data_IF_202890721227
#
_entry.id   IF_202890721227
#
_cell.length_a   1.000
_cell.length_b   1.000
_cell.length_c   1.000
_cell.angle_alpha   90.00
_cell.angle_beta   90.00
_cell.angle_gamma   90.00
#
_symmetry.space_group_name_H-M   'P 1'
#
loop_
_entity.id
_entity.type
_entity.pdbx_description
1 polymer ?
#
# COMPACT_ATOMS: atom_id res chain seq x y z
N UNK A 1 -11.17 -31.69 -46.92
CA UNK A 1 -11.57 -30.72 -46.69
C UNK A 1 -11.30 -30.60 -45.21
N UNK A 2 -10.87 -31.71 -44.33
CA UNK A 2 -10.58 -31.79 -42.62
C UNK A 2 -9.14 -30.08 -42.28
N UNK A 3 -8.57 -30.52 -43.40
CA UNK A 3 -7.27 -29.06 -43.08
C UNK A 3 -7.42 -27.73 -42.69
N UNK A 4 -8.37 -27.48 -43.62
CA UNK A 4 -8.83 -25.84 -43.10
C UNK A 4 -9.59 -25.48 -41.63
N UNK A 5 -10.24 -26.79 -41.56
CA UNK A 5 -10.56 -25.98 -40.00
C UNK A 5 -9.87 -26.24 -38.47
N UNK A 6 -8.79 -27.62 -38.98
CA UNK A 6 -7.87 -27.68 -38.16
C UNK A 6 -6.78 -26.42 -37.98
N UNK A 7 -6.27 -25.90 -39.27
CA UNK A 7 -5.47 -24.80 -39.39
C UNK A 7 -6.38 -23.49 -38.54
N UNK A 8 -7.65 -23.21 -38.99
CA UNK A 8 -8.30 -22.17 -38.05
C UNK A 8 -8.26 -22.44 -36.34
N UNK A 9 -8.20 -23.65 -36.24
CA UNK A 9 -8.44 -23.70 -34.82
C UNK A 9 -7.24 -23.77 -34.02
N UNK A 10 -5.96 -24.26 -34.68
CA UNK A 10 -4.78 -23.83 -34.33
C UNK A 10 -4.57 -22.23 -34.18
N UNK A 11 -5.11 -21.66 -34.89
CA UNK A 11 -4.87 -20.10 -35.24
C UNK A 11 -5.43 -19.41 -33.92
N UNK A 12 -7.08 -20.22 -33.76
CA UNK A 12 -7.40 -19.86 -32.69
C UNK A 12 -6.74 -19.44 -31.31
N UNK A 13 -6.39 -20.97 -31.10
CA UNK A 13 -5.33 -21.48 -29.66
C UNK A 13 -4.16 -20.72 -29.38
N UNK A 14 -3.51 -19.93 -30.75
CA UNK A 14 -2.37 -18.88 -30.66
C UNK A 14 -3.19 -17.80 -30.34
N UNK A 15 -4.07 -17.50 -30.66
CA UNK A 15 -4.52 -16.08 -30.04
C UNK A 15 -5.11 -16.04 -28.81
N UNK A 16 -5.81 -17.02 -28.64
CA UNK A 16 -6.08 -17.12 -27.16
C UNK A 16 -4.93 -17.08 -26.18
N UNK A 17 -3.59 -17.73 -26.70
CA UNK A 17 -2.67 -17.82 -25.63
C UNK A 17 -1.83 -16.54 -25.98
N UNK A 18 -2.00 -15.85 -27.12
CA UNK A 18 -1.19 -14.53 -26.53
C UNK A 18 -2.05 -13.38 -26.04
N UNK A 19 -3.34 -13.52 -25.75
CA UNK A 19 -3.93 -12.85 -25.58
C UNK A 19 -3.87 -13.11 -23.69
N UNK A 20 -3.72 -14.26 -23.85
CA UNK A 20 -3.20 -14.63 -22.05
C UNK A 20 -2.55 -14.45 -21.05
N UNK A 21 -1.35 -14.25 -22.04
CA UNK A 21 0.16 -14.17 -21.72
C UNK A 21 0.00 -12.15 -21.65
N UNK A 22 -0.52 -12.05 -22.89
CA UNK A 22 -0.38 -10.17 -22.21
C UNK A 22 -1.17 -9.77 -21.12
N UNK A 23 -2.33 -10.12 -20.77
CA UNK A 23 -2.88 -10.08 -19.55
C UNK A 23 -1.88 -10.36 -18.43
N UNK A 24 -1.59 -11.55 -18.25
CA UNK A 24 -0.61 -12.06 -17.25
C UNK A 24 0.46 -11.15 -17.01
N UNK A 25 1.13 -10.50 -17.71
CA UNK A 25 2.20 -9.78 -18.19
C UNK A 25 1.99 -8.09 -17.68
N UNK A 26 0.42 -7.55 -17.99
CA UNK A 26 0.04 -6.28 -17.36
C UNK A 26 -0.16 -6.51 -15.68
N UNK A 27 -0.84 -7.97 -15.18
CA UNK A 27 -1.21 -8.48 -14.23
C UNK A 27 -0.28 -8.26 -13.24
N UNK A 28 1.40 -8.88 -13.92
CA UNK A 28 2.63 -8.86 -13.60
C UNK A 28 3.04 -7.52 -12.80
N UNK A 29 2.96 -6.71 -13.78
CA UNK A 29 3.69 -5.07 -13.98
C UNK A 29 2.92 -4.26 -12.75
N UNK A 30 1.57 -4.47 -12.76
CA UNK A 30 0.28 -4.06 -12.05
C UNK A 30 0.88 -4.53 -10.11
N UNK A 31 1.35 -5.55 -10.36
CA UNK A 31 1.41 -6.14 -9.07
C UNK A 31 2.76 -5.69 -8.35
N UNK A 32 3.61 -5.58 -9.22
CA UNK A 32 5.05 -4.62 -9.11
C UNK A 32 4.99 -3.36 -8.61
N UNK A 33 4.00 -2.76 -8.95
CA UNK A 33 3.82 -1.28 -9.16
C UNK A 33 3.12 -0.91 -7.58
N UNK A 34 2.38 -2.18 -7.29
CA UNK A 34 1.46 -1.81 -5.98
C UNK A 34 2.48 -2.25 -4.86
N UNK A 35 3.55 -3.14 -5.11
CA UNK A 35 4.25 -3.50 -4.20
C UNK A 35 5.67 -2.76 -4.00
N UNK A 36 5.51 -1.91 -5.41
CA UNK A 36 6.39 -0.12 -5.03
C UNK A 36 5.82 0.94 -4.09
N UNK A 37 4.82 1.08 -4.24
CA UNK A 37 3.74 2.11 -3.63
C UNK A 37 3.77 1.37 -2.38
N UNK A 38 3.42 -0.27 -1.90
CA UNK A 38 3.27 -0.14 -0.38
C UNK A 38 4.68 -0.29 0.59
N UNK A 39 5.83 -0.29 -0.24
CA UNK A 39 7.18 0.07 0.67
C UNK A 39 7.12 1.53 0.45
N UNK A 40 6.74 2.71 -0.18
CA UNK A 40 7.18 4.08 -0.49
C UNK A 40 6.27 4.50 0.68
N UNK A 41 5.33 3.73 1.09
CA UNK A 41 4.09 4.37 2.23
C UNK A 41 4.61 3.92 3.25
N UNK A 42 5.40 2.38 3.60
CA UNK A 42 5.92 2.38 4.87
C UNK A 42 6.86 3.41 5.00
N UNK A 43 7.96 3.20 4.66
CA UNK A 43 9.17 4.34 4.30
C UNK A 43 8.49 5.78 5.19
N UNK A 44 7.31 6.59 4.35
CA UNK A 44 7.00 7.75 4.86
C UNK A 44 6.66 6.92 6.12
N UNK A 45 6.01 5.90 6.43
CA UNK A 45 5.30 6.05 8.20
C UNK A 45 5.90 6.11 9.27
N UNK A 46 7.32 5.37 8.36
CA UNK A 46 8.37 5.58 9.63
C UNK A 46 9.37 6.63 9.78
N UNK A 47 9.21 7.61 8.50
CA UNK A 47 9.71 8.62 8.54
C UNK A 47 8.75 9.79 9.85
N UNK A 48 7.48 9.74 9.29
CA UNK A 48 6.94 10.42 10.30
C UNK A 48 6.35 9.94 11.83
N UNK A 49 6.50 8.96 11.92
CA UNK A 49 6.87 8.25 13.18
C UNK A 49 8.33 8.62 13.70
N UNK A 50 9.58 8.88 13.18
CA UNK A 50 10.58 9.27 13.81
C UNK A 50 10.65 10.71 13.78
N UNK A 51 10.23 11.50 13.39
CA UNK A 51 9.78 12.48 13.22
C UNK A 51 8.91 13.20 14.58
N UNK A 52 7.89 12.69 14.74
CA UNK A 52 7.12 12.97 15.57
C UNK A 52 8.30 12.53 17.11
N UNK A 53 8.83 11.50 17.47
CA UNK A 53 9.41 10.92 18.40
C UNK A 53 10.13 12.29 18.91
N UNK A 54 11.17 12.60 18.03
CA UNK A 54 11.73 14.17 17.76
C UNK A 54 10.89 15.17 18.15
N UNK A 55 9.95 15.61 18.19
CA UNK A 55 8.69 16.54 18.16
C UNK A 55 9.15 16.86 19.71
N UNK A 56 8.83 18.18 20.07
CA UNK A 56 8.53 19.06 21.53
C UNK A 56 6.89 18.21 21.66
N UNK A 57 6.19 17.90 20.97
CA UNK A 57 4.25 17.86 20.95
C UNK A 57 4.88 15.68 21.93
N UNK A 58 5.78 15.15 21.23
CA UNK A 58 6.26 14.38 21.75
C UNK A 58 6.55 13.91 22.99
N UNK A 59 7.83 14.96 23.25
CA UNK A 59 8.50 15.01 24.37
C UNK A 59 7.31 15.55 25.70
N UNK A 60 6.29 16.25 25.28
CA UNK A 60 5.09 16.79 26.09
C UNK A 60 4.31 15.75 26.45
N UNK A 61 3.53 14.99 25.10
CA UNK A 61 2.68 13.41 25.59
C UNK A 61 3.61 12.49 26.40
N UNK A 62 4.14 12.62 26.10
CA UNK A 62 5.71 11.27 27.27
C UNK A 62 5.70 11.72 28.56
N UNK A 63 6.03 13.39 28.89
CA UNK A 63 5.97 14.01 30.42
C UNK A 63 4.78 13.88 30.41
N UNK A 64 3.20 13.65 29.68
CA UNK A 64 1.84 13.82 30.41
C UNK A 64 1.49 12.72 30.52
N UNK A 65 1.86 11.62 30.18
CA UNK A 65 1.09 10.43 29.76
C UNK A 65 2.26 9.29 29.79
N UNK A 66 3.04 9.21 30.00
CA UNK A 66 4.45 8.30 30.70
C UNK A 66 4.32 6.93 29.63
N UNK A 67 4.05 6.00 30.08
CA UNK A 67 3.35 4.60 29.07
C UNK A 67 2.13 4.49 27.94
N UNK A 68 1.33 5.66 28.70
CA UNK A 68 0.37 6.01 27.42
C UNK A 68 0.70 6.39 26.50
N UNK A 69 1.95 7.50 26.36
CA UNK A 69 2.32 7.83 25.39
C UNK A 69 1.87 7.69 23.91
N UNK A 70 2.43 6.09 23.52
CA UNK A 70 1.57 5.51 22.23
C UNK A 70 0.61 5.72 22.22
N UNK A 71 -0.08 5.70 22.77
CA UNK A 71 -1.75 6.04 22.71
C UNK A 71 -2.32 7.40 22.58
N UNK A 72 -1.61 7.85 23.26
CA UNK A 72 -1.54 9.46 22.47
C UNK A 72 -1.05 10.01 21.31
N UNK A 73 0.26 9.57 20.99
CA UNK A 73 1.03 9.35 19.65
C UNK A 73 -0.09 9.27 18.37
N UNK A 74 -0.80 8.02 18.90
CA UNK A 74 -1.25 7.70 17.60
C UNK A 74 -2.71 8.21 17.50
N UNK A 75 -3.31 8.76 18.72
CA UNK A 75 -4.14 10.07 18.39
C UNK A 75 -3.82 11.06 17.90
N UNK A 76 -2.34 11.87 18.00
CA UNK A 76 -1.82 12.93 17.26
C UNK A 76 -1.98 12.82 15.94
N UNK A 77 -1.39 11.40 15.42
CA UNK A 77 -0.89 11.12 14.05
C UNK A 77 -2.21 11.24 13.64
N UNK A 78 -3.33 10.19 14.16
CA UNK A 78 -4.71 10.38 13.29
C UNK A 78 -5.23 11.61 13.21
N UNK A 79 -5.31 12.87 14.13
CA UNK A 79 -5.76 13.77 13.92
C UNK A 79 -5.02 14.81 12.90
N UNK A 80 -3.59 14.90 12.84
CA UNK A 80 -2.89 15.19 11.87
C UNK A 80 -2.79 14.96 10.28
N UNK A 81 -3.04 13.29 10.50
CA UNK A 81 -3.95 13.11 8.71
C UNK A 81 -5.22 13.39 8.72
N UNK A 82 -6.03 13.90 9.58
CA UNK A 82 -7.09 14.58 9.26
C UNK A 82 -7.02 15.58 8.51
N UNK A 83 -6.54 16.91 9.64
CA UNK A 83 -5.98 18.08 9.32
C UNK A 83 -5.70 18.42 8.46
N UNK A 84 -4.21 17.71 8.42
CA UNK A 84 -3.29 18.43 6.79
C UNK A 84 -3.46 17.45 5.82
N UNK A 85 -3.60 15.83 6.12
CA UNK A 85 -3.35 15.25 4.89
C UNK A 85 -4.37 14.03 4.61
N UNK A 86 -5.66 14.72 4.53
CA UNK A 86 -7.25 14.08 4.06
C UNK A 86 -7.05 13.48 3.23
N UNK A 87 -5.89 13.42 2.39
CA UNK A 87 -5.57 12.22 1.08
C UNK A 87 -5.79 10.94 2.02
N UNK A 88 -5.08 10.94 3.04
CA UNK A 88 -4.59 9.50 4.18
C UNK A 88 -5.87 8.71 4.80
N UNK A 89 -6.07 7.78 4.30
CA UNK A 89 -7.07 7.32 5.36
C UNK A 89 -6.84 6.98 6.80
N UNK A 90 -7.07 7.33 7.95
CA UNK A 90 -7.13 7.17 9.04
C UNK A 90 -6.96 5.93 9.90
N UNK A 91 -7.73 5.31 8.87
CA UNK A 91 -8.34 3.65 9.24
C UNK A 91 -7.36 3.18 8.74
N UNK A 92 -6.61 3.35 7.76
CA UNK A 92 -5.42 2.29 6.95
C UNK A 92 -4.34 2.92 7.99
N UNK A 93 -4.13 3.76 8.81
CA UNK A 93 -2.78 3.89 9.77
C UNK A 93 -3.15 2.41 10.95
N UNK A 94 -4.81 2.51 11.21
CA UNK A 94 -4.98 1.94 12.44
C UNK A 94 -4.63 0.30 12.53
N UNK A 95 -4.76 0.07 10.52
CA UNK A 95 -4.83 -1.35 9.75
C UNK A 95 -3.11 -1.40 9.61
N UNK A 96 -2.21 -0.69 9.41
CA UNK A 96 -0.78 -0.64 9.71
C UNK A 96 -0.27 -0.67 10.93
N UNK A 97 -0.64 0.03 11.73
CA UNK A 97 -0.23 -0.44 13.26
C UNK A 97 -0.60 -2.19 13.57
N UNK A 98 -1.57 -2.22 13.31
CA UNK A 98 -1.95 -4.23 13.55
C UNK A 98 -0.98 -4.87 12.54
N UNK A 99 -0.34 -4.62 11.87
CA UNK A 99 -0.14 -5.37 10.55
C UNK A 99 1.72 -6.06 11.63
N UNK A 100 2.40 -4.92 12.30
CA UNK A 100 3.87 -4.43 12.33
C UNK A 100 3.70 -4.92 14.29
#
# INVERSE_FOLDING_TARGET
MLDMEEKVLRDLEKFERCAAEKDHEKKKGVAGEIDQLRKKLEIAYDEAIAKYKMSAEYKSSLHMYGARSLKAAIKMTKEWLVDDHSEINPDEFDRYLRKR
#
